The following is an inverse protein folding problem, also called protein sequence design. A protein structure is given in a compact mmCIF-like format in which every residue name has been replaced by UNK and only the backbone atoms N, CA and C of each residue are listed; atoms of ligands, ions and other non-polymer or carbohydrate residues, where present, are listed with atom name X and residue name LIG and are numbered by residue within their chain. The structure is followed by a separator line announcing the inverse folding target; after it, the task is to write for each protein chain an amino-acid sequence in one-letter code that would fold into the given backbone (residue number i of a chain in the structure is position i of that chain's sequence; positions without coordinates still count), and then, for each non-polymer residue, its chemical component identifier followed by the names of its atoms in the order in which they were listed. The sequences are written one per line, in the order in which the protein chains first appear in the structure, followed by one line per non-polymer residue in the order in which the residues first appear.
data_IF_686135812418
#
_entry.id   IF_686135812418
#
_cell.length_a   1.000
_cell.length_b   1.000
_cell.length_c   1.000
_cell.angle_alpha   90.00
_cell.angle_beta   90.00
_cell.angle_gamma   90.00
#
_symmetry.space_group_name_H-M   'P 1'
#
loop_
_entity.id
_entity.type
_entity.pdbx_description
1 polymer ?
#
# COMPACT_ATOMS: atom_id res chain seq x y z
N UNK A 1 -18.24 10.36 -12.28
CA UNK A 1 -18.10 9.48 -10.82
C UNK A 1 -19.09 8.81 -10.89
N UNK A 2 -19.88 7.50 -11.51
CA UNK A 2 -20.38 6.14 -11.28
C UNK A 2 -20.87 6.37 -9.57
N UNK A 3 -21.92 5.97 -9.15
CA UNK A 3 -22.18 5.38 -7.65
C UNK A 3 -20.86 3.84 -7.52
N UNK A 4 -21.24 3.45 -8.60
CA UNK A 4 -20.54 2.27 -8.59
C UNK A 4 -19.16 2.22 -8.60
N UNK A 5 -18.20 3.00 -9.58
CA UNK A 5 -17.20 3.16 -9.01
C UNK A 5 -16.71 3.76 -7.65
N UNK A 6 -17.68 4.59 -7.04
CA UNK A 6 -17.21 5.13 -5.51
C UNK A 6 -17.38 3.93 -4.16
N UNK A 7 -18.80 3.08 -4.53
CA UNK A 7 -18.34 2.02 -4.04
C UNK A 7 -17.36 1.11 -4.29
N UNK A 8 -17.02 0.71 -4.90
CA UNK A 8 -16.00 -0.16 -5.26
C UNK A 8 -14.81 0.36 -4.92
N UNK A 9 -13.97 1.81 -4.94
CA UNK A 9 -13.08 2.26 -3.77
C UNK A 9 -13.19 2.16 -2.51
N UNK A 10 -14.41 2.52 -2.42
CA UNK A 10 -14.94 2.50 -0.20
C UNK A 10 -14.60 1.48 -0.03
N UNK A 11 -15.19 0.47 -0.86
CA UNK A 11 -15.08 -1.23 -0.39
C UNK A 11 -13.57 -1.25 -0.09
N UNK A 12 -13.19 -1.38 -1.17
CA UNK A 12 -11.18 -1.27 -0.51
C UNK A 12 -10.74 -0.91 0.46
N UNK A 13 -10.98 0.44 0.43
CA UNK A 13 -10.61 1.14 1.68
C UNK A 13 -10.64 0.73 3.01
N UNK A 14 -12.20 0.33 3.05
CA UNK A 14 -12.61 -0.07 4.37
C UNK A 14 -12.51 -1.37 4.52
N UNK A 15 -11.83 -2.24 3.34
CA UNK A 15 -10.84 -3.63 3.85
C UNK A 15 -10.28 -3.39 4.45
N UNK A 16 -9.19 -2.75 4.17
CA UNK A 16 -7.76 -1.96 4.20
C UNK A 16 -7.56 -1.38 5.71
N UNK A 17 -8.67 -0.70 5.86
CA UNK A 17 -8.12 0.37 7.23
C UNK A 17 -9.23 -0.96 8.36
N UNK A 18 -9.99 -1.70 8.03
CA UNK A 18 -10.58 -2.90 9.09
C UNK A 18 -9.49 -4.38 9.35
N UNK A 19 -9.05 -4.11 7.94
CA UNK A 19 -7.57 -4.91 8.52
C UNK A 19 -6.37 -4.55 9.21
N UNK A 20 -6.06 -2.94 9.26
CA UNK A 20 -5.05 -2.59 10.18
C UNK A 20 -6.11 -2.50 11.40
N UNK A 21 -7.20 -2.03 12.04
CA UNK A 21 -7.93 -1.83 13.41
C UNK A 21 -7.94 -3.37 14.18
N UNK A 22 -7.93 -4.02 13.03
CA UNK A 22 -7.98 -5.88 13.23
C UNK A 22 -6.73 -6.10 14.20
N UNK A 23 -5.89 -5.61 13.10
CA UNK A 23 -4.47 -6.30 13.73
C UNK A 23 -4.38 -5.34 14.68
N UNK A 24 -4.54 -4.32 15.12
CA UNK A 24 -4.25 -3.43 16.13
C UNK A 24 -5.03 -3.76 17.85
N UNK A 25 -6.25 -4.45 17.07
CA UNK A 25 -7.22 -4.62 18.60
C UNK A 25 -6.80 -6.38 18.52
N UNK A 26 -6.16 -7.11 17.84
CA UNK A 26 -6.17 -8.53 18.05
C UNK A 26 -4.21 -8.56 18.70
N UNK A 27 -3.74 -7.28 18.60
CA UNK A 27 -2.38 -7.80 18.82
C UNK A 27 -1.33 -8.39 18.26
N UNK A 28 -1.81 -8.83 16.48
CA UNK A 28 -1.34 -9.47 15.64
C UNK A 28 0.29 -9.62 15.92
N UNK A 29 0.67 -11.36 16.30
CA UNK A 29 1.52 -11.53 16.98
C UNK A 29 2.72 -11.58 15.52
N UNK A 30 2.15 -11.50 14.33
CA UNK A 30 3.44 -11.02 13.18
C UNK A 30 3.65 -9.80 13.27
N UNK A 31 3.11 -9.10 13.34
CA UNK A 31 3.28 -7.44 13.69
C UNK A 31 4.03 -6.89 14.97
N UNK A 32 3.48 -7.52 15.73
CA UNK A 32 3.91 -7.00 17.38
C UNK A 32 4.66 -8.11 17.86
N UNK A 33 4.87 -8.67 17.60
CA UNK A 33 6.35 -10.04 17.73
C UNK A 33 8.02 -9.31 17.49
N UNK A 34 8.01 -8.69 16.00
CA UNK A 34 9.09 -8.01 15.96
C UNK A 34 9.67 -6.64 16.93
N UNK A 35 8.24 -6.17 16.84
CA UNK A 35 8.00 -4.70 17.95
C UNK A 35 8.86 -4.82 19.00
N UNK A 36 8.33 -6.31 20.00
CA UNK A 36 8.73 -5.87 21.34
C UNK A 36 10.01 -7.15 21.23
N UNK A 37 10.14 -7.64 19.96
CA UNK A 37 11.67 -8.09 20.32
C UNK A 37 13.37 -7.08 20.24
N UNK A 38 12.65 -5.79 19.77
CA UNK A 38 13.51 -4.88 19.85
C UNK A 38 13.83 -3.61 20.84
N UNK A 39 14.32 -3.17 21.14
CA UNK A 39 14.73 -2.36 22.53
C UNK A 39 13.40 -0.97 22.56
N UNK A 40 12.97 -0.70 23.80
CA UNK A 40 12.22 0.10 23.52
C UNK A 40 12.84 1.64 23.55
N UNK A 41 12.16 2.56 22.62
CA UNK A 41 12.66 3.71 22.14
C UNK A 41 13.76 3.77 20.96
N UNK A 42 14.23 2.38 20.50
CA UNK A 42 15.17 2.46 19.47
C UNK A 42 14.95 2.68 18.31
N UNK A 43 16.26 3.01 17.38
CA UNK A 43 15.28 3.29 15.73
C UNK A 43 14.54 1.99 15.15
N UNK A 44 15.14 0.75 15.84
CA UNK A 44 14.24 -0.44 15.28
C UNK A 44 12.61 -0.40 15.72
N UNK A 45 12.65 0.01 16.54
CA UNK A 45 10.83 0.06 16.23
C UNK A 45 10.46 1.49 15.50
N UNK A 46 10.60 2.24 15.37
CA UNK A 46 10.55 3.41 14.23
C UNK A 46 10.58 2.25 12.98
N UNK A 47 11.45 1.66 12.86
CA UNK A 47 11.76 0.91 11.25
C UNK A 47 10.74 -0.39 11.03
N UNK A 48 10.27 -0.96 12.10
CA UNK A 48 9.10 -2.07 12.47
C UNK A 48 7.77 -0.96 11.92
N UNK A 49 7.51 -0.07 12.73
CA UNK A 49 6.06 0.42 12.42
C UNK A 49 6.76 1.12 10.54
N UNK A 50 7.28 1.27 9.93
CA UNK A 50 7.54 1.87 9.22
C UNK A 50 7.07 0.99 7.78
N UNK A 51 8.04 -0.52 8.17
CA UNK A 51 7.55 -1.58 7.91
C UNK A 51 6.38 -2.24 8.00
N UNK A 52 5.27 -2.19 9.27
CA UNK A 52 3.67 -2.18 8.59
C UNK A 52 3.07 -1.17 7.84
N UNK A 53 3.59 -0.07 8.04
CA UNK A 53 2.51 1.04 7.22
C UNK A 53 3.28 0.91 5.69
N UNK A 54 3.93 0.35 5.62
CA UNK A 54 4.53 0.02 4.00
C UNK A 54 3.60 -1.14 3.46
N UNK A 55 4.11 -2.24 4.41
CA UNK A 55 2.96 -3.16 4.06
C UNK A 55 1.70 -3.00 3.53
N UNK A 56 1.01 -2.30 4.73
CA UNK A 56 -0.27 -2.17 4.59
C UNK A 56 -0.54 -1.02 3.32
N UNK A 57 0.09 -0.23 2.65
CA UNK A 57 -0.22 0.05 1.89
C UNK A 57 -0.11 -0.64 0.85
N UNK A 58 0.76 -1.32 0.63
CA UNK A 58 1.42 -2.74 -0.37
C UNK A 58 -0.41 -3.47 -0.29
N UNK A 59 -0.75 -3.38 0.53
CA UNK A 59 -1.62 -4.54 0.35
C UNK A 59 -3.10 -4.25 -0.18
N UNK A 60 -3.40 -2.87 -0.42
CA UNK A 60 -4.42 -2.36 -1.41
C UNK A 60 -4.48 -2.73 -3.08
N UNK A 61 -3.01 -3.27 -3.48
CA UNK A 61 -2.75 -3.79 -5.23
C UNK A 61 -3.85 -5.01 -4.84
N UNK A 62 -3.13 -5.85 -4.06
CA UNK A 62 -3.96 -7.03 -4.22
C UNK A 62 -5.21 -7.42 -3.26
N UNK A 63 -5.61 -5.94 -2.61
CA UNK A 63 -7.00 -6.02 -2.21
C UNK A 63 -8.15 -5.46 -3.51
N UNK A 64 -7.41 -4.81 -4.29
CA UNK A 64 -8.35 -4.72 -5.76
C UNK A 64 -8.51 -5.99 -6.68
N UNK A 65 -7.24 -6.18 -6.72
CA UNK A 65 -6.98 -7.90 -7.74
C UNK A 65 -8.44 -8.88 -7.08
N UNK A 66 -8.62 -8.95 -5.73
CA UNK A 66 -9.14 -9.98 -4.87
C UNK A 66 -10.65 -9.27 -5.10
N UNK A 67 -11.04 -7.98 -5.17
CA UNK A 67 -12.40 -7.08 -5.06
C UNK A 67 -12.70 -7.92 -6.68
N UNK A 68 -12.16 -7.42 -7.78
CA UNK A 68 -12.26 -7.76 -9.06
C UNK A 68 -12.38 -9.32 -9.77
N UNK A 69 -12.34 -10.26 -8.49
CA UNK A 69 -12.40 -11.72 -8.71
C UNK A 69 -13.59 -11.87 -7.95
N UNK A 70 -13.54 -11.39 -6.73
CA UNK A 70 -15.05 -11.73 -5.75
C UNK A 70 -16.53 -11.13 -6.75
N UNK A 71 -16.44 -10.19 -7.31
CA UNK A 71 -17.33 -9.31 -8.08
C UNK A 71 -18.20 -10.51 -8.84
N UNK A 72 -19.75 -10.82 -8.46
CA UNK A 72 -20.07 -11.34 -8.95
C UNK A 72 -21.29 -10.51 -10.55
N UNK A 73 -20.38 -9.61 -10.73
CA UNK A 73 -19.77 -8.96 -11.70
C UNK A 73 -19.15 -8.85 -13.12
N UNK A 74 -19.23 -8.79 -14.24
CA UNK A 74 -18.08 -8.74 -15.01
C UNK A 74 -16.92 -7.63 -14.41
N UNK A 75 -15.99 -8.18 -14.92
CA UNK A 75 -14.50 -7.57 -14.94
C UNK A 75 -14.80 -6.04 -14.75
N UNK A 76 -14.34 -5.61 -13.38
CA UNK A 76 -14.68 -4.37 -13.28
C UNK A 76 -14.24 -2.82 -14.14
N UNK A 77 -14.61 -2.77 -14.54
CA UNK A 77 -14.77 -1.14 -16.02
C UNK A 77 -13.34 -0.62 -15.65
N UNK A 78 -12.61 -0.77 -17.22
CA UNK A 78 -11.44 0.63 -17.29
C UNK A 78 -11.49 1.84 -16.38
N UNK A 79 -12.36 2.20 -15.95
CA UNK A 79 -13.11 3.32 -15.42
C UNK A 79 -13.00 3.21 -14.19
N UNK A 80 -13.64 2.06 -13.50
CA UNK A 80 -13.50 1.41 -12.15
C UNK A 80 -12.27 1.60 -11.40
N UNK A 81 -10.99 0.36 -11.90
CA UNK A 81 -9.87 0.89 -12.03
C UNK A 81 -8.96 2.41 -11.98
N UNK A 82 -9.16 2.77 -13.21
CA UNK A 82 -8.83 4.68 -12.61
C UNK A 82 -9.04 4.86 -11.96
N UNK A 83 -10.05 4.81 -11.56
CA UNK A 83 -10.97 5.81 -10.34
C UNK A 83 -9.86 4.99 -8.99
N UNK A 84 -9.98 3.39 -9.06
CA UNK A 84 -9.13 3.21 -7.73
C UNK A 84 -7.61 3.83 -7.47
N UNK A 85 -7.55 3.35 -8.83
CA UNK A 85 -5.85 3.90 -8.41
C UNK A 85 -5.57 5.00 -8.70
N UNK A 86 -6.36 6.08 -8.98
CA UNK A 86 -7.11 7.90 -8.20
C UNK A 86 -6.60 7.95 -6.91
N UNK A 87 -7.63 7.37 -6.17
CA UNK A 87 -7.82 7.09 -4.75
C UNK A 87 -6.89 6.36 -3.86
N UNK A 88 -6.35 5.66 -4.27
CA UNK A 88 -4.83 4.71 -3.65
C UNK A 88 -4.06 5.83 -4.01
N UNK A 89 -3.05 6.32 -4.77
CA UNK A 89 -2.32 7.13 -5.20
C UNK A 89 -2.53 8.49 -3.99
N UNK A 90 -3.83 9.01 -3.99
CA UNK A 90 -3.76 10.13 -2.86
C UNK A 90 -3.80 9.62 -1.48
N UNK A 91 -4.03 8.30 -1.27
CA UNK A 91 -3.59 7.63 0.46
C UNK A 91 -2.04 7.65 -0.02
N UNK A 92 -1.24 7.37 -0.66
CA UNK A 92 -0.10 7.51 -0.80
C UNK A 92 0.82 8.81 -0.48
N UNK A 93 0.14 10.03 -1.44
CA UNK A 93 0.26 11.22 -1.07
C UNK A 93 0.21 11.76 0.26
N UNK A 94 -1.21 11.27 0.89
CA UNK A 94 -1.35 11.68 2.35
C UNK A 94 -0.32 11.42 3.12
N UNK A 95 0.02 9.77 3.08
CA UNK A 95 1.18 9.01 3.33
C UNK A 95 2.46 9.95 3.86
N UNK A 96 2.86 10.69 2.74
CA UNK A 96 3.52 11.54 2.70
C UNK A 96 3.63 12.95 3.39
N UNK A 97 2.98 13.31 3.28
CA UNK A 97 2.52 14.72 3.46
C UNK A 97 2.56 14.89 5.26
N UNK A 98 1.58 13.41 5.47
CA UNK A 98 1.82 13.57 7.03
C UNK A 98 3.16 13.10 7.97
N UNK A 99 4.29 12.67 6.59
CA UNK A 99 5.84 12.49 7.53
C UNK A 99 6.64 13.81 7.04
N UNK A 100 5.92 14.43 6.66
CA UNK A 100 7.09 15.95 6.34
C UNK A 100 8.26 16.42 7.60
N UNK A 101 8.01 16.12 8.43
CA UNK A 101 8.35 16.76 9.89
C UNK A 101 9.33 15.31 10.67
N UNK A 102 9.41 14.09 10.14
CA UNK A 102 10.29 12.89 10.40
C UNK A 102 11.56 12.81 10.14
N UNK A 103 12.34 13.21 10.43
CA UNK A 103 14.17 13.38 10.20
C UNK A 103 14.36 11.62 10.68
N UNK A 104 15.77 11.44 9.32
CA UNK A 104 16.10 9.82 9.86
C UNK A 104 16.37 9.72 8.63
N UNK A 105 17.31 8.45 8.00
CA UNK A 105 17.80 7.67 7.00
C UNK A 105 16.72 6.92 6.48
N UNK A 106 16.03 6.05 7.70
CA UNK A 106 14.84 5.40 7.43
C UNK A 106 13.85 5.72 7.04
N UNK A 107 13.12 7.07 7.59
CA UNK A 107 12.00 7.81 7.35
C UNK A 107 12.26 8.33 5.75
N UNK A 108 13.04 8.74 5.12
CA UNK A 108 13.85 9.36 4.06
C UNK A 108 13.91 7.94 3.38
N UNK A 109 14.22 6.65 3.48
CA UNK A 109 13.83 5.76 2.67
C UNK A 109 12.75 5.23 2.38
N UNK A 110 11.35 4.74 3.64
CA UNK A 110 10.32 5.33 3.43
C UNK A 110 9.74 6.28 2.08
N UNK A 111 9.87 7.11 2.66
CA UNK A 111 9.33 8.14 1.80
C UNK A 111 9.81 7.75 0.59
N UNK A 112 10.89 7.81 -0.17
CA UNK A 112 11.53 7.58 -1.43
C UNK A 112 10.35 6.18 -1.99
N UNK A 113 10.64 4.96 -1.21
CA UNK A 113 9.68 4.09 -1.49
C UNK A 113 8.21 4.28 -1.62
N UNK A 114 7.70 4.87 -1.15
CA UNK A 114 5.86 5.28 -1.10
C UNK A 114 6.19 6.60 -2.61
N UNK A 115 7.27 7.18 -2.97
CA UNK A 115 7.09 8.56 -4.26
C UNK A 115 7.72 7.79 -5.46
N UNK A 116 8.35 6.67 -5.53
CA UNK A 116 8.67 5.48 -6.21
C UNK A 116 6.83 4.62 -7.14
N UNK A 117 5.72 4.36 -5.53
CA UNK A 117 4.99 3.85 -5.91
C UNK A 117 3.95 5.15 -6.45
N UNK A 118 4.10 6.32 -5.92
CA UNK A 118 2.77 7.37 -6.56
C UNK A 118 3.49 7.58 -8.36
N UNK A 119 4.78 7.49 -8.70
CA UNK A 119 5.42 7.30 -10.24
C UNK A 119 4.91 6.66 -10.74
N UNK A 120 4.84 5.32 -10.04
CA UNK A 120 3.97 3.91 -10.47
C UNK A 120 2.84 4.15 -10.92
N UNK A 121 1.87 4.46 -9.68
CA UNK A 121 0.30 4.80 -10.34
C UNK A 121 -0.15 5.97 -11.27
N UNK A 122 0.98 6.91 -10.95
CA UNK A 122 0.91 7.97 -12.33
C UNK A 122 0.79 6.93 -13.60
N UNK A 123 1.89 6.69 -13.65
CA UNK A 123 2.35 5.51 -14.92
C UNK A 123 1.45 4.95 -15.33
N UNK A 124 0.72 4.15 -14.63
CA UNK A 124 -0.83 3.08 -14.60
C UNK A 124 -2.06 3.67 -14.95
N UNK A 125 -1.85 4.81 -14.39
CA UNK A 125 -3.08 6.54 -15.00
C UNK A 125 -3.03 6.37 -16.39
N UNK A 126 -1.74 6.44 -16.99
CA UNK A 126 -1.69 7.22 -18.27
C UNK A 126 -2.00 5.97 -19.25
N UNK A 127 -1.94 4.92 -19.35
CA UNK A 127 -2.16 3.90 -20.11
C UNK A 127 -3.47 3.76 -20.55
N UNK A 128 -3.60 3.70 -21.77
CA UNK A 128 -5.20 4.20 -21.72
C UNK A 128 -5.53 2.85 -22.49
N UNK A 129 -5.26 1.96 -22.37
CA UNK A 129 -5.64 0.57 -23.00
C UNK A 129 -5.40 -0.30 -22.44
N UNK A 130 -6.25 -1.49 -22.64
CA UNK A 130 -6.25 -3.25 -21.55
C UNK A 130 -6.33 -2.77 -20.29
N UNK A 131 -7.46 -3.02 -19.56
CA UNK A 131 -7.68 -3.39 -18.14
C UNK A 131 -7.08 -4.90 -17.71
N UNK A 132 -6.81 -5.86 -18.15
CA UNK A 132 -5.83 -6.67 -17.82
C UNK A 132 -4.09 -6.23 -17.86
N UNK A 133 -3.67 -5.53 -18.95
CA UNK A 133 -2.50 -5.51 -18.65
C UNK A 133 -2.13 -4.05 -17.51
N UNK A 134 -3.07 -3.29 -17.11
CA UNK A 134 -3.27 -2.21 -15.87
C UNK A 134 -3.05 -3.43 -14.82
N UNK A 135 -3.90 -4.58 -13.94
CA UNK A 135 -4.01 -5.35 -13.14
C UNK A 135 -2.61 -6.30 -13.34
N UNK A 136 -2.18 -6.73 -14.29
CA UNK A 136 -0.75 -7.69 -14.18
C UNK A 136 0.14 -6.64 -14.10
N UNK A 137 0.47 -5.14 -14.48
CA UNK A 137 1.41 -4.30 -14.44
C UNK A 137 1.27 -3.98 -12.46
N UNK A 138 0.02 -3.68 -12.02
CA UNK A 138 -0.28 -3.64 -10.86
C UNK A 138 0.52 -4.37 -9.78
N UNK A 139 0.41 -5.82 -10.35
CA UNK A 139 0.39 -6.70 -9.37
C UNK A 139 1.92 -7.36 -9.36
N UNK A 140 2.79 -7.10 -10.63
CA UNK A 140 4.44 -6.65 -11.01
C UNK A 140 4.72 -5.80 -10.05
N UNK A 141 4.30 -4.52 -10.19
CA UNK A 141 4.80 -3.41 -9.32
C UNK A 141 4.57 -4.04 -7.59
N UNK A 142 3.75 -4.44 -7.28
CA UNK A 142 3.46 -4.65 -5.50
C UNK A 142 4.30 -4.87 -5.46
N UNK A 143 4.65 -6.40 -6.32
CA UNK A 143 5.88 -7.58 -5.92
C UNK A 143 7.14 -7.24 -6.22
N UNK A 144 7.49 -6.23 -6.88
CA UNK A 144 8.66 -5.19 -6.75
C UNK A 144 8.66 -4.87 -5.44
N UNK A 145 8.09 -4.00 -5.14
CA UNK A 145 7.96 -2.59 -4.27
C UNK A 145 8.14 -3.71 -3.04
N UNK A 146 7.71 -4.59 -2.85
CA UNK A 146 8.05 -5.69 -1.38
C UNK A 146 9.30 -6.32 -1.45
N UNK A 147 9.81 -6.29 -2.61
CA UNK A 147 11.32 -7.26 -2.35
C UNK A 147 11.92 -6.03 -2.24
N UNK A 148 12.18 -4.69 -2.96
CA UNK A 148 12.64 -4.04 -2.71
C UNK A 148 13.02 -3.08 -1.13
N UNK A 149 11.62 -3.20 -0.51
CA UNK A 149 11.77 -3.16 0.86
C UNK A 149 11.83 -4.13 1.72
N UNK A 150 11.79 -5.43 1.72
CA UNK A 150 12.66 -6.27 2.50
C UNK A 150 13.85 -6.32 1.95
N UNK A 151 14.50 -6.04 1.21
CA UNK A 151 16.09 -5.84 0.92
C UNK A 151 16.13 -4.22 1.82
N UNK A 152 15.97 -3.33 1.07
CA UNK A 152 16.28 -1.80 2.21
C UNK A 152 15.94 -2.31 4.01
N UNK A 153 14.90 -3.00 4.25
CA UNK A 153 14.93 -3.06 5.40
C UNK A 153 15.83 -4.09 6.28
N UNK A 154 16.71 -5.26 5.43
CA UNK A 154 17.46 -5.76 5.72
C UNK A 154 18.66 -5.09 5.84
N UNK A 155 19.00 -4.15 4.89
CA UNK A 155 20.13 -3.51 5.28
C UNK A 155 19.87 -2.17 6.03
N UNK A 156 19.17 -2.25 6.85
CA UNK A 156 18.87 -0.59 7.80
C UNK A 156 19.03 -1.49 9.25
N UNK A 157 19.14 -2.65 9.41
CA UNK A 157 19.63 -3.69 10.49
C UNK A 157 20.90 -4.14 10.75
N UNK A 158 21.67 -4.02 9.19
CA UNK A 158 23.34 -3.94 9.92
C UNK A 158 23.66 -2.30 10.33
#
# INVERSE_FOLDING_TARGET
MSREELVFALNILREGRSKLVNSYCSEDPNLYSYMFSLPPNGPEMDLAIDKYFFEWLSAHSDMQIKECKNSSTPTPSPEITSYFLQAYKKLCERFIVDRINIEGKQSNALTSLVKEKIDNLNKLLAISAQHEEKLKKLRYMSTKEKYLFDELFTSLKE
#
